data_IF_343266453912
#
_entry.id   IF_343266453912
#
_cell.length_a   1.000
_cell.length_b   1.000
_cell.length_c   1.000
_cell.angle_alpha   90.00
_cell.angle_beta   90.00
_cell.angle_gamma   90.00
#
_symmetry.space_group_name_H-M   'P 1'
#
loop_
_entity.id
_entity.type
_entity.pdbx_description
1 polymer ?
#
# COMPACT_ATOMS: atom_id res chain seq x y z
N UNK A 1 -5.92 61.48 -6.81
CA UNK A 1 -5.39 61.48 -5.30
C UNK A 1 -5.30 60.07 -4.44
N UNK A 2 -4.19 60.35 -3.67
CA UNK A 2 -3.89 58.65 -3.30
C UNK A 2 -5.21 57.81 -2.38
N UNK A 3 -5.09 56.45 -3.09
CA UNK A 3 -5.36 55.57 -1.55
C UNK A 3 -3.76 55.07 -1.49
N UNK A 4 -3.26 54.94 -0.58
CA UNK A 4 -3.04 53.34 0.12
C UNK A 4 -3.86 52.95 1.71
N UNK A 5 -4.18 52.19 1.81
CA UNK A 5 -4.89 51.29 3.04
C UNK A 5 -3.53 51.00 3.56
N UNK A 6 -3.76 51.13 5.10
CA UNK A 6 -2.80 50.71 5.89
C UNK A 6 -2.59 49.22 6.45
N UNK A 7 -1.91 48.79 6.11
CA UNK A 7 -1.39 47.23 6.51
C UNK A 7 -0.64 47.03 7.36
N UNK A 8 -1.43 46.58 8.45
CA UNK A 8 -0.36 46.89 10.03
C UNK A 8 0.79 45.67 10.29
N UNK A 9 2.00 46.04 10.34
CA UNK A 9 3.04 45.21 9.97
C UNK A 9 3.02 44.12 11.49
N UNK A 10 2.72 43.09 11.02
CA UNK A 10 2.79 41.96 11.75
C UNK A 10 3.95 42.00 12.40
N UNK A 11 4.22 42.10 13.74
CA UNK A 11 5.31 41.97 14.52
C UNK A 11 6.24 40.74 14.59
N UNK A 12 7.77 40.90 14.41
CA UNK A 12 8.33 39.50 14.38
C UNK A 12 8.32 38.49 16.00
N UNK A 13 7.32 38.94 17.05
CA UNK A 13 6.89 38.36 17.98
C UNK A 13 5.91 37.34 17.86
N UNK A 14 5.32 37.71 16.73
CA UNK A 14 4.20 36.54 16.57
C UNK A 14 4.57 35.56 15.97
N UNK A 15 5.54 36.01 15.32
CA UNK A 15 6.03 34.99 13.92
C UNK A 15 7.12 33.79 14.62
N UNK A 16 7.84 34.14 15.71
CA UNK A 16 8.34 33.99 16.87
C UNK A 16 7.59 32.75 17.63
N UNK A 17 6.11 33.34 18.20
CA UNK A 17 5.16 32.68 19.04
C UNK A 17 4.50 31.29 18.32
N UNK A 18 4.05 31.90 17.19
CA UNK A 18 3.67 30.41 15.88
C UNK A 18 5.06 29.69 15.76
N UNK A 19 6.03 29.65 16.47
CA UNK A 19 7.36 28.44 16.15
C UNK A 19 7.44 27.88 17.52
N UNK A 20 7.15 28.95 18.92
CA UNK A 20 7.25 28.32 19.96
C UNK A 20 5.81 27.10 20.03
N UNK A 21 4.55 27.59 19.72
CA UNK A 21 3.42 26.65 19.94
C UNK A 21 3.40 25.51 18.77
N UNK A 22 4.62 25.32 17.89
CA UNK A 22 4.45 24.51 17.27
C UNK A 22 5.16 23.53 17.76
N UNK A 23 5.84 23.60 18.90
CA UNK A 23 6.09 21.89 19.83
C UNK A 23 5.05 21.47 20.75
N UNK A 24 4.52 20.51 19.73
CA UNK A 24 3.54 19.40 20.93
C UNK A 24 2.14 19.66 20.85
N UNK A 25 1.52 19.89 20.03
CA UNK A 25 -0.32 19.26 19.97
C UNK A 25 0.31 18.07 20.33
N UNK A 26 0.35 17.05 21.12
CA UNK A 26 0.44 15.64 21.53
C UNK A 26 -0.87 14.90 21.24
N UNK A 27 -1.01 14.32 20.19
CA UNK A 27 -1.89 13.69 19.60
C UNK A 27 -2.08 12.77 20.64
N UNK A 28 -3.47 12.42 21.03
CA UNK A 28 -3.25 11.28 22.38
C UNK A 28 -3.27 10.19 21.52
N UNK A 29 -3.26 10.01 20.56
CA UNK A 29 -2.63 8.63 19.66
C UNK A 29 -1.38 8.77 19.19
N UNK A 30 -0.52 9.53 19.92
CA UNK A 30 0.83 9.09 19.23
C UNK A 30 1.22 7.93 19.93
N UNK A 31 1.01 6.52 19.36
CA UNK A 31 2.25 6.01 19.46
C UNK A 31 3.35 6.15 19.27
N UNK A 32 4.27 5.37 20.32
CA UNK A 32 5.57 5.69 20.45
C UNK A 32 6.10 4.86 19.26
N UNK A 33 6.79 5.95 18.25
CA UNK A 33 7.61 5.26 16.98
C UNK A 33 9.34 5.59 17.32
N UNK A 34 9.70 4.54 16.45
CA UNK A 34 11.23 4.61 16.46
C UNK A 34 11.38 5.93 15.41
N UNK A 35 12.73 7.04 15.82
CA UNK A 35 13.04 8.14 15.26
C UNK A 35 14.05 7.36 14.45
N UNK A 36 13.42 7.51 12.95
CA UNK A 36 14.29 7.20 12.41
C UNK A 36 14.60 8.65 11.01
N UNK A 37 14.09 9.47 11.49
CA UNK A 37 14.13 10.48 10.42
C UNK A 37 15.45 10.80 9.22
N UNK A 38 16.35 10.82 10.26
CA UNK A 38 18.13 10.62 9.78
C UNK A 38 18.34 9.51 9.68
N UNK A 39 17.91 8.33 9.28
CA UNK A 39 18.45 6.69 9.25
C UNK A 39 18.90 6.45 8.12
N UNK A 40 20.42 5.57 7.42
CA UNK A 40 20.27 5.48 6.44
C UNK A 40 19.84 3.92 6.29
N UNK A 41 19.67 3.74 4.94
CA UNK A 41 18.98 2.11 4.88
C UNK A 41 19.10 1.12 5.20
N UNK A 42 20.75 1.34 5.96
CA UNK A 42 21.15 0.05 6.27
C UNK A 42 20.40 -0.14 7.99
N UNK A 43 20.28 0.59 8.75
CA UNK A 43 19.80 0.88 9.65
C UNK A 43 18.71 0.43 10.01
N UNK A 44 17.65 0.95 8.93
CA UNK A 44 16.44 0.57 8.57
C UNK A 44 16.21 -1.19 8.43
N UNK A 45 17.05 -1.34 7.27
CA UNK A 45 17.23 -2.74 7.27
C UNK A 45 17.49 -3.67 9.04
N UNK A 46 18.24 -3.74 9.76
CA UNK A 46 18.93 -4.43 10.42
C UNK A 46 17.24 -3.79 12.08
N UNK A 47 16.64 -3.07 11.67
CA UNK A 47 15.18 -2.53 12.40
C UNK A 47 14.23 -3.18 11.96
N UNK A 48 14.28 -3.78 10.45
CA UNK A 48 13.37 -5.21 9.99
C UNK A 48 13.17 -6.46 9.97
N UNK A 49 14.47 -6.77 10.73
CA UNK A 49 14.45 -8.27 11.48
C UNK A 49 14.21 -7.97 12.55
N UNK A 50 13.94 -7.06 13.44
CA UNK A 50 12.77 -6.68 14.56
C UNK A 50 11.58 -6.44 14.56
N UNK A 51 10.68 -6.95 14.47
CA UNK A 51 9.17 -6.86 13.72
C UNK A 51 8.71 -6.40 14.53
N UNK A 52 8.29 -4.96 14.77
CA UNK A 52 7.40 -4.53 15.51
C UNK A 52 6.63 -3.23 14.99
N UNK A 53 5.30 -2.89 15.90
CA UNK A 53 4.18 -1.68 15.23
C UNK A 53 5.40 -0.45 15.27
N UNK A 54 6.68 -0.38 16.54
CA UNK A 54 7.03 0.83 16.62
C UNK A 54 7.99 0.88 15.54
N UNK A 55 8.79 -0.32 15.12
CA UNK A 55 9.90 -0.33 13.78
C UNK A 55 9.42 0.33 12.63
N UNK A 56 8.05 -0.01 12.47
CA UNK A 56 7.64 -0.13 11.01
C UNK A 56 6.89 1.10 10.81
N UNK A 57 6.23 1.44 11.84
CA UNK A 57 5.82 3.13 12.05
C UNK A 57 6.81 4.35 11.45
N UNK A 58 8.21 4.13 12.21
CA UNK A 58 9.19 4.79 11.97
C UNK A 58 9.63 4.78 10.71
N UNK A 59 10.06 3.34 10.16
CA UNK A 59 9.95 2.31 9.29
C UNK A 59 9.19 3.76 7.86
N UNK A 60 7.77 3.48 7.54
CA UNK A 60 6.94 3.90 6.84
C UNK A 60 7.37 5.59 6.73
N UNK A 61 7.41 6.13 7.96
CA UNK A 61 8.19 8.00 7.93
C UNK A 61 9.09 8.10 6.59
N UNK A 62 10.11 7.16 7.43
CA UNK A 62 11.51 7.19 6.56
C UNK A 62 11.49 7.37 5.49
N UNK A 63 10.73 6.14 4.74
CA UNK A 63 10.53 5.70 3.45
C UNK A 63 9.15 6.79 2.96
N UNK A 64 8.45 7.16 3.18
CA UNK A 64 7.45 8.51 2.77
C UNK A 64 8.63 10.00 2.81
N UNK A 65 9.73 9.92 3.78
CA UNK A 65 10.34 11.44 3.58
C UNK A 65 11.99 10.88 2.64
N UNK A 66 11.99 10.12 2.14
CA UNK A 66 13.23 9.42 1.42
C UNK A 66 13.30 10.03 -0.04
N UNK A 67 14.66 10.27 -0.62
CA UNK A 67 14.48 10.40 -2.00
C UNK A 67 14.67 9.48 -2.66
N UNK A 68 15.20 9.69 -3.87
CA UNK A 68 15.09 8.88 -5.12
C UNK A 68 16.74 8.22 -4.73
N UNK A 69 17.44 8.57 -4.11
CA UNK A 69 18.65 7.91 -3.79
C UNK A 69 18.73 7.21 -2.68
N UNK A 70 17.89 7.31 -1.49
CA UNK A 70 17.96 6.30 -0.40
C UNK A 70 17.21 5.60 -0.98
N UNK A 71 15.85 5.68 -1.81
CA UNK A 71 14.97 4.52 -1.72
C UNK A 71 15.85 3.08 -2.75
N UNK A 72 16.39 3.90 -3.73
CA UNK A 72 17.24 2.73 -4.42
C UNK A 72 18.34 2.11 -3.62
N UNK A 73 19.04 2.55 -2.82
CA UNK A 73 19.82 2.12 -1.70
C UNK A 73 18.99 0.74 -0.88
N UNK A 74 17.56 1.47 -0.38
CA UNK A 74 16.69 0.51 0.42
C UNK A 74 16.50 -0.42 -0.51
N UNK A 75 16.51 -0.44 -1.62
CA UNK A 75 15.66 -1.51 -2.55
C UNK A 75 16.95 -2.70 -3.10
N UNK A 76 18.20 -1.87 -3.38
CA UNK A 76 19.30 -2.89 -3.54
C UNK A 76 20.00 -3.54 -2.54
N UNK A 77 19.87 -3.01 -1.33
CA UNK A 77 19.59 -3.77 0.25
C UNK A 77 18.63 -4.83 0.63
N UNK A 78 17.80 -5.04 -0.49
CA UNK A 78 16.84 -5.95 -0.20
C UNK A 78 15.71 -5.45 0.55
N UNK A 79 15.91 -4.30 1.11
CA UNK A 79 14.85 -4.21 1.98
C UNK A 79 13.17 -4.03 1.89
N UNK A 80 12.88 -4.10 0.86
CA UNK A 80 11.52 -4.94 0.06
C UNK A 80 11.44 -6.30 0.11
N UNK A 81 12.23 -6.97 -0.38
CA UNK A 81 12.41 -8.34 0.34
C UNK A 81 11.45 -8.84 1.59
N UNK A 82 12.71 -8.29 2.32
CA UNK A 82 12.20 -8.25 3.77
C UNK A 82 10.49 -7.82 4.28
N UNK A 83 10.13 -6.40 3.57
CA UNK A 83 8.98 -6.35 3.96
C UNK A 83 7.86 -7.27 3.25
N UNK A 84 7.86 -7.91 2.27
CA UNK A 84 7.28 -8.72 1.21
C UNK A 84 7.10 -9.96 2.13
N UNK A 85 8.26 -10.67 2.50
CA UNK A 85 8.26 -11.86 3.70
C UNK A 85 8.07 -11.60 5.13
N UNK A 86 7.80 -10.37 5.64
CA UNK A 86 7.41 -9.93 6.60
C UNK A 86 5.61 -10.17 6.22
N UNK A 87 5.27 -9.83 5.34
CA UNK A 87 3.51 -9.82 4.63
C UNK A 87 3.49 -10.72 4.61
N UNK A 88 3.99 -11.56 3.97
CA UNK A 88 3.27 -13.03 4.09
C UNK A 88 3.64 -13.78 5.26
N UNK A 89 4.40 -14.16 6.05
CA UNK A 89 4.51 -14.56 7.21
C UNK A 89 3.18 -14.36 8.20
N UNK A 90 2.24 -12.78 7.96
CA UNK A 90 1.51 -12.23 8.74
C UNK A 90 0.30 -12.77 8.12
N UNK A 91 0.42 -13.08 7.04
CA UNK A 91 -0.95 -13.23 6.07
C UNK A 91 -1.64 -14.25 6.47
N UNK A 92 -0.92 -15.34 6.95
CA UNK A 92 -1.90 -16.94 7.09
C UNK A 92 -3.03 -17.00 7.84
N UNK A 93 -3.47 -18.00 7.81
CA UNK A 93 -4.70 -18.35 8.22
C UNK A 93 -4.78 -18.46 9.83
N UNK A 94 -3.64 -18.22 10.52
CA UNK A 94 -3.53 -18.68 12.29
C UNK A 94 -2.96 -17.23 12.76
N UNK A 95 -3.07 -15.47 12.40
CA UNK A 95 -2.91 -14.60 13.01
C UNK A 95 -4.30 -14.12 13.86
N UNK A 96 -4.12 -14.92 14.84
CA UNK A 96 -5.52 -14.77 16.22
C UNK A 96 -4.97 -13.85 16.65
N UNK A 97 -4.30 -12.55 17.03
CA UNK A 97 -3.82 -11.48 17.42
C UNK A 97 -4.24 -10.15 17.35
N UNK A 98 -4.72 -9.76 17.97
CA UNK A 98 -4.83 -7.90 17.51
C UNK A 98 -3.70 -7.30 16.93
N UNK A 99 -2.01 -7.56 18.32
CA UNK A 99 -0.95 -7.31 17.79
C UNK A 99 -0.46 -7.59 16.69
N UNK A 100 -0.76 -8.89 16.03
CA UNK A 100 -0.11 -9.09 14.51
C UNK A 100 -1.32 -8.68 13.68
N UNK A 101 -2.55 -8.20 13.61
CA UNK A 101 -3.13 -7.54 12.57
C UNK A 101 -2.56 -6.32 12.32
N UNK A 102 -2.56 -5.15 13.88
CA UNK A 102 -1.85 -3.89 13.72
C UNK A 102 -0.42 -3.92 12.84
N UNK A 103 0.44 -5.09 13.13
CA UNK A 103 1.89 -5.17 12.45
C UNK A 103 1.53 -5.28 11.40
N UNK A 104 0.72 -6.29 10.92
CA UNK A 104 0.47 -6.34 8.94
C UNK A 104 0.21 -5.53 8.34
N UNK A 105 -0.77 -4.42 9.17
CA UNK A 105 -1.44 -3.44 8.36
C UNK A 105 -0.27 -2.34 8.50
N UNK A 106 0.27 -2.05 9.57
CA UNK A 106 1.82 -0.85 9.40
C UNK A 106 2.63 -1.67 8.15
N UNK A 107 3.18 -3.00 7.99
CA UNK A 107 3.89 -3.59 7.24
C UNK A 107 2.99 -2.96 6.05
N UNK A 108 1.89 -3.77 5.26
CA UNK A 108 1.57 -2.94 4.08
C UNK A 108 1.54 -1.15 3.76
N UNK A 109 1.81 -0.79 5.12
CA UNK A 109 1.30 0.70 5.06
C UNK A 109 3.21 0.97 4.34
N UNK A 110 4.26 0.71 4.82
CA UNK A 110 5.88 0.52 4.69
C UNK A 110 5.62 0.44 2.88
N UNK A 111 4.91 -0.51 2.23
CA UNK A 111 5.08 -1.15 1.08
C UNK A 111 4.48 -0.19 -0.08
N UNK A 112 3.21 0.30 0.88
CA UNK A 112 3.07 1.39 0.02
C UNK A 112 3.35 2.84 -0.29
N UNK A 113 4.37 3.16 0.67
CA UNK A 113 5.20 4.32 1.40
C UNK A 113 6.38 3.95 0.08
N UNK A 114 7.04 2.82 -0.22
CA UNK A 114 7.33 2.49 -1.16
C UNK A 114 6.84 1.87 -2.74
N UNK A 115 5.56 2.09 -3.07
CA UNK A 115 4.88 2.29 -3.97
C UNK A 115 4.31 3.92 -4.62
N UNK A 116 4.84 4.46 -3.43
CA UNK A 116 4.76 6.23 -3.86
C UNK A 116 5.98 6.65 -4.34
N UNK A 117 7.07 5.73 -5.04
CA UNK A 117 7.84 6.37 -5.46
C UNK A 117 7.83 5.72 -6.97
N UNK A 118 8.60 6.17 -7.77
CA UNK A 118 8.36 5.26 -9.55
C UNK A 118 9.54 4.37 -9.47
N UNK A 119 10.66 4.64 -8.42
CA UNK A 119 11.72 3.02 -8.44
C UNK A 119 11.26 2.23 -7.61
N UNK A 120 10.41 2.17 -6.62
CA UNK A 120 9.62 1.54 -5.78
C UNK A 120 9.00 0.34 -6.82
N UNK A 121 7.64 1.50 -7.61
CA UNK A 121 7.18 0.32 -8.72
C UNK A 121 8.34 -0.01 -9.65
N UNK A 122 8.65 0.83 -10.72
CA UNK A 122 9.67 0.02 -11.34
C UNK A 122 10.64 -1.58 -10.33
N UNK A 123 10.54 -1.64 -9.69
CA UNK A 123 11.39 -2.49 -9.17
C UNK A 123 10.51 -3.38 -9.08
N UNK A 124 9.14 -3.23 -8.69
CA UNK A 124 8.06 -3.97 -8.39
C UNK A 124 7.70 -5.01 -9.63
N UNK A 125 7.47 -4.56 -10.47
CA UNK A 125 7.04 -5.19 -11.69
C UNK A 125 8.37 -5.62 -12.28
N UNK A 126 9.88 -5.79 -12.28
CA UNK A 126 10.84 -6.37 -12.51
C UNK A 126 11.06 -7.34 -12.15
N UNK A 127 10.29 -7.83 -10.78
CA UNK A 127 10.15 -8.96 -10.03
C UNK A 127 8.27 -9.34 -9.90
N UNK A 128 7.80 -10.05 -10.73
CA UNK A 128 6.45 -10.91 -10.54
C UNK A 128 6.56 -11.46 -9.11
N UNK A 129 7.33 -11.97 -8.37
CA UNK A 129 7.20 -12.28 -7.19
C UNK A 129 7.08 -11.51 -5.94
N UNK A 130 6.88 -10.28 -6.46
CA UNK A 130 6.05 -9.09 -5.40
C UNK A 130 4.80 -9.06 -5.59
N UNK A 131 4.46 -9.36 -6.82
CA UNK A 131 3.05 -8.76 -7.45
C UNK A 131 2.15 -10.18 -6.76
N UNK A 132 3.13 -11.67 -6.97
CA UNK A 132 2.64 -12.29 -6.32
C UNK A 132 2.81 -12.79 -4.85
N UNK A 133 3.53 -12.12 -4.23
CA UNK A 133 3.01 -12.44 -2.71
C UNK A 133 2.21 -11.16 -2.42
N UNK A 134 1.92 -10.20 -3.00
CA UNK A 134 0.38 -9.14 -2.47
C UNK A 134 -0.38 -9.71 -2.39
N UNK A 135 -0.79 -10.55 -3.80
CA UNK A 135 -1.88 -11.25 -3.80
C UNK A 135 -1.80 -12.16 -3.08
N UNK A 136 -1.00 -13.34 -2.54
CA UNK A 136 -0.95 -13.67 -1.39
C UNK A 136 -1.61 -13.45 0.11
N UNK A 137 -1.24 -12.01 0.23
CA UNK A 137 -1.69 -11.61 1.54
C UNK A 137 -3.04 -11.16 1.58
N UNK A 138 -3.66 -11.21 0.44
CA UNK A 138 -5.42 -11.65 0.96
C UNK A 138 -5.83 -12.46 1.19
N UNK A 139 -5.47 -13.66 1.84
CA UNK A 139 -5.79 -15.09 2.48
C UNK A 139 -5.55 -13.94 4.23
N UNK A 140 -5.37 -12.93 4.27
CA UNK A 140 -6.16 -12.69 5.72
C UNK A 140 -6.85 -12.23 6.22
N UNK A 141 -7.63 -12.40 7.10
CA UNK A 141 -9.00 -11.80 7.66
C UNK A 141 -9.49 -10.39 7.71
N UNK A 142 -8.09 -9.78 7.96
CA UNK A 142 -8.52 -8.38 8.21
C UNK A 142 -8.91 -7.75 6.91
N UNK A 143 -10.11 -7.05 6.81
CA UNK A 143 -10.98 -6.40 5.68
C UNK A 143 -9.94 -5.20 5.58
N UNK A 144 -9.40 -4.18 6.13
CA UNK A 144 -8.51 -3.01 6.05
C UNK A 144 -6.82 -3.88 5.80
N UNK A 145 -6.40 -4.89 5.75
CA UNK A 145 -5.72 -5.52 5.14
C UNK A 145 -5.50 -5.48 3.71
N UNK A 146 -6.76 -6.25 3.45
CA UNK A 146 -7.46 -6.48 1.74
C UNK A 146 -7.66 -5.17 1.00
N UNK A 147 -7.70 -4.41 2.03
CA UNK A 147 -8.59 -3.10 0.95
C UNK A 147 -6.97 -2.29 0.69
N UNK A 148 -5.96 -2.65 1.55
CA UNK A 148 -4.86 -1.91 0.90
C UNK A 148 -3.92 -2.32 0.11
N UNK A 149 -4.37 -3.82 0.73
CA UNK A 149 -3.62 -4.69 -0.90
C UNK A 149 -4.21 -4.40 -2.06
N UNK A 150 -5.51 -4.75 -2.06
CA UNK A 150 -6.29 -3.93 -3.83
C UNK A 150 -6.00 -2.78 -3.86
N UNK A 151 -6.15 -1.80 -3.28
CA UNK A 151 -5.67 -0.52 -3.88
C UNK A 151 -4.28 -0.46 -4.62
N UNK A 152 -3.22 -1.24 -3.79
CA UNK A 152 -1.83 -1.66 -3.98
C UNK A 152 -1.81 -2.39 -5.50
N UNK A 153 -2.67 -3.50 -5.67
CA UNK A 153 -2.76 -3.91 -7.01
C UNK A 153 -3.19 -3.41 -7.89
N UNK A 154 -3.91 -2.34 -7.17
CA UNK A 154 -5.06 -1.37 -8.82
C UNK A 154 -3.69 -0.39 -9.35
N UNK A 155 -2.50 0.18 -7.76
CA UNK A 155 -2.32 0.91 -8.32
C UNK A 155 -1.01 0.76 -9.74
N UNK A 156 -0.28 -0.69 -9.22
CA UNK A 156 0.42 -1.33 -10.22
C UNK A 156 -0.15 -1.68 -11.78
N UNK A 157 -1.49 -1.86 -11.09
CA UNK A 157 -2.43 -2.01 -13.01
C UNK A 157 -2.69 -0.69 -13.39
N UNK A 158 -2.82 0.40 -13.30
CA UNK A 158 -2.74 1.27 -13.61
C UNK A 158 -1.10 2.07 -14.24
N UNK A 159 -0.30 1.92 -13.67
CA UNK A 159 1.16 2.37 -13.43
C UNK A 159 1.78 2.19 -14.40
N UNK A 160 1.69 0.83 -15.45
CA UNK A 160 2.21 0.42 -16.47
C UNK A 160 1.35 -0.58 -17.11
N UNK A 161 1.40 -0.65 -17.94
CA UNK A 161 0.81 -2.40 -19.02
C UNK A 161 1.24 -3.43 -18.52
N UNK A 162 2.57 -3.22 -18.28
CA UNK A 162 3.05 -5.00 -17.81
C UNK A 162 2.68 -4.92 -16.26
N UNK A 163 2.36 -3.95 -15.59
CA UNK A 163 1.74 -4.14 -14.21
C UNK A 163 0.17 -4.98 -14.25
N UNK A 164 -0.18 -4.25 -15.46
CA UNK A 164 -1.95 -5.16 -16.13
C UNK A 164 -1.83 -6.83 -16.17
N UNK A 165 -0.67 -6.96 -16.95
CA UNK A 165 -0.39 -8.09 -16.96
C UNK A 165 0.17 -9.39 -16.00
N UNK A 166 0.73 -8.43 -15.15
CA UNK A 166 1.17 -9.26 -13.82
C UNK A 166 -0.08 -9.27 -12.87
N UNK A 167 -0.66 -8.30 -12.61
CA UNK A 167 -1.38 -8.60 -11.53
C UNK A 167 -2.85 -9.35 -12.16
N UNK A 168 -3.01 -9.30 -13.87
CA UNK A 168 -3.66 -10.77 -14.33
C UNK A 168 -3.19 -11.85 -13.87
N UNK A 169 -2.14 -12.24 -13.93
CA UNK A 169 -1.65 -13.80 -14.02
C UNK A 169 -1.47 -14.06 -12.39
N UNK A 170 -1.02 -12.83 -11.36
CA UNK A 170 -0.53 -13.56 -9.72
C UNK A 170 -2.45 -13.88 -9.99
N UNK A 171 -3.30 -12.75 -9.87
CA UNK A 171 -4.78 -13.18 -9.60
C UNK A 171 -5.55 -14.86 -10.73
N UNK A 172 -4.83 -15.07 -11.64
CA UNK A 172 -5.32 -16.87 -12.00
C UNK A 172 -4.01 -17.50 -11.87
N UNK A 173 -2.68 -17.16 -10.87
CA UNK A 173 -2.11 -18.57 -10.47
C UNK A 173 -2.52 -18.46 -8.85
N UNK A 174 -3.27 -17.00 -8.22
CA UNK A 174 -4.20 -17.48 -7.07
C UNK A 174 -5.07 -18.55 -6.77
N UNK A 175 -4.99 -20.12 -6.36
CA UNK A 175 -5.53 -20.92 -6.62
C UNK A 175 -6.07 -21.54 -5.03
N UNK A 176 -7.55 -20.77 -5.01
CA UNK A 176 -7.71 -21.24 -3.55
C UNK A 176 -8.60 -22.58 -3.51
N UNK A 177 -8.75 -23.77 -2.95
CA UNK A 177 -9.43 -24.71 -3.11
C UNK A 177 -11.02 -24.39 -3.15
N UNK A 178 -11.91 -24.39 -4.21
CA UNK A 178 -13.59 -24.53 -4.55
C UNK A 178 -12.87 -22.85 -5.44
N UNK A 179 -12.42 -22.11 -6.31
CA UNK A 179 -12.53 -21.23 -7.01
C UNK A 179 -12.57 -22.20 -8.39
N UNK A 180 -13.16 -21.58 -9.25
CA UNK A 180 -13.57 -22.12 -10.75
C UNK A 180 -12.80 -21.17 -11.57
N UNK A 181 -12.74 -19.84 -11.23
CA UNK A 181 -12.07 -19.12 -12.14
C UNK A 181 -11.50 -17.88 -11.40
N UNK A 182 -10.35 -17.21 -12.19
CA UNK A 182 -9.50 -16.20 -11.54
C UNK A 182 -10.33 -15.11 -10.93
N UNK A 183 -11.49 -14.30 -11.24
CA UNK A 183 -12.06 -13.07 -10.68
C UNK A 183 -12.99 -14.01 -9.38
N UNK A 184 -12.80 -15.56 -8.97
CA UNK A 184 -13.59 -15.28 -7.97
C UNK A 184 -13.07 -15.05 -6.80
N UNK A 185 -12.29 -14.71 -6.78
CA UNK A 185 -11.59 -14.02 -5.27
C UNK A 185 -12.72 -12.81 -5.04
N UNK A 186 -12.04 -11.77 -6.19
CA UNK A 186 -13.22 -10.22 -6.18
C UNK A 186 -14.02 -10.50 -5.87
N UNK A 187 -15.36 -11.58 -6.23
CA UNK A 187 -16.40 -11.71 -6.46
C UNK A 187 -16.89 -12.45 -5.22
N UNK A 188 -16.25 -13.22 -4.38
CA UNK A 188 -16.28 -13.68 -3.24
C UNK A 188 -16.46 -12.81 -2.18
N UNK A 189 -15.01 -11.84 -2.07
CA UNK A 189 -15.01 -10.64 -1.31
C UNK A 189 -16.27 -9.89 -1.31
N UNK A 190 -16.70 -9.60 -2.58
CA UNK A 190 -18.15 -8.37 -2.85
C UNK A 190 -18.83 -8.94 -2.54
N UNK A 191 -19.35 -10.00 -2.57
CA UNK A 191 -20.61 -10.86 -2.13
C UNK A 191 -20.71 -10.90 -0.52
N UNK A 192 -19.46 -11.25 -0.16
CA UNK A 192 -19.50 -11.37 1.61
C UNK A 192 -19.40 -10.52 2.57
N UNK A 193 -19.22 -9.18 1.93
CA UNK A 193 -18.87 -8.12 2.63
C UNK A 193 -19.79 -6.96 2.80
N UNK A 194 -20.30 -6.42 3.86
CA UNK A 194 -21.67 -5.20 4.34
C UNK A 194 -20.47 -4.03 4.30
N UNK A 195 -19.18 -3.86 4.29
CA UNK A 195 -18.72 -2.82 4.62
C UNK A 195 -18.51 -1.87 3.09
N UNK A 196 -18.90 -1.05 2.77
CA UNK A 196 -19.58 0.17 1.61
C UNK A 196 -17.74 0.72 1.30
N UNK A 197 -17.19 0.93 2.21
CA UNK A 197 -15.66 1.05 1.81
C UNK A 197 -14.94 0.21 0.70
N UNK A 198 -14.71 -1.58 1.24
CA UNK A 198 -14.14 -2.23 0.90
C UNK A 198 -14.49 -2.71 -0.70
N UNK A 199 -15.85 -2.29 -0.72
CA UNK A 199 -16.75 -2.76 -1.63
C UNK A 199 -16.49 -2.11 -2.96
N UNK A 200 -16.60 -0.78 -2.81
CA UNK A 200 -15.93 0.64 -3.41
C UNK A 200 -14.03 -0.15 -3.73
N UNK A 201 -13.19 -0.21 -2.67
CA UNK A 201 -12.22 -1.02 -3.37
C UNK A 201 -12.33 -2.02 -4.57
N UNK A 202 -12.73 -2.86 -3.94
CA UNK A 202 -13.31 -4.16 -4.52
C UNK A 202 -13.60 -3.72 -6.46
N UNK A 203 -14.92 -2.92 -6.45
CA UNK A 203 -15.06 -2.19 -7.82
C UNK A 203 -14.19 -1.34 -7.33
N UNK A 204 -13.44 -0.83 -7.46
CA UNK A 204 -12.52 -0.02 -8.20
C UNK A 204 -11.22 -0.84 -8.81
N UNK A 205 -11.10 -2.09 -8.24
CA UNK A 205 -9.71 -2.93 -8.70
C UNK A 205 -10.79 -3.54 -9.93
N UNK A 206 -12.32 -3.83 -9.80
CA UNK A 206 -12.75 -4.89 -11.06
C UNK A 206 -12.81 -3.90 -12.39
N UNK A 207 -12.82 -2.34 -12.27
CA UNK A 207 -12.59 -1.38 -13.34
C UNK A 207 -11.69 -1.09 -13.78
N UNK A 208 -10.58 -1.24 -12.99
CA UNK A 208 -8.96 -0.51 -13.51
C UNK A 208 -9.04 -1.77 -14.22
N UNK A 209 -9.09 -3.10 -13.57
CA UNK A 209 -8.47 -4.36 -14.43
C UNK A 209 -9.31 -4.51 -15.38
N UNK A 210 -10.71 -3.85 -15.89
CA UNK A 210 -11.82 -4.11 -17.27
C UNK A 210 -11.34 -2.94 -17.96
N UNK A 211 -10.84 -2.04 -16.98
CA UNK A 211 -10.42 -0.65 -18.54
C UNK A 211 -8.99 -0.67 -19.09
N UNK A 212 -8.13 -1.69 -17.99
CA UNK A 212 -6.43 -1.50 -18.52
C UNK A 212 -6.39 -2.14 -20.15
N UNK A 213 -7.26 -2.76 -20.59
CA UNK A 213 -7.34 -3.37 -21.64
C UNK A 213 -7.84 -2.05 -22.82
N UNK A 214 -7.07 -2.29 -23.70
CA UNK A 214 -7.13 -0.99 -24.80
C UNK A 214 -8.38 -1.69 -25.91
N UNK A 215 -8.91 -3.50 -26.30
CA UNK A 215 -9.23 -3.34 -27.04
C UNK A 215 -10.73 -4.31 -26.37
N UNK A 216 -11.97 -3.22 -27.12
CA UNK A 216 -13.46 -3.54 -26.55
C UNK A 216 -13.85 -5.39 -27.01
N UNK A 217 -13.36 -6.14 -27.66
CA UNK A 217 -13.39 -7.42 -26.89
C UNK A 217 -13.10 -8.09 -26.36
N UNK A 218 -11.53 -7.25 -25.97
CA UNK A 218 -11.19 -7.77 -24.79
C UNK A 218 -11.52 -7.85 -23.27
N UNK A 219 -11.81 -6.36 -23.61
CA UNK A 219 -13.16 -5.76 -22.42
C UNK A 219 -14.02 -6.07 -21.83
N UNK A 220 -14.68 -7.02 -22.98
CA UNK A 220 -16.66 -7.44 -22.95
C UNK A 220 -16.34 -8.82 -22.50
N UNK A 221 -14.91 -9.58 -22.91
CA UNK A 221 -14.67 -11.14 -22.43
C UNK A 221 -14.43 -11.12 -21.14
N UNK A 222 -13.23 -9.80 -20.49
CA UNK A 222 -13.18 -9.96 -19.10
C UNK A 222 -14.53 -9.31 -18.05
N UNK A 223 -15.33 -8.36 -18.82
CA UNK A 223 -16.63 -8.17 -18.05
C UNK A 223 -17.30 -9.34 -17.60
N UNK A 224 -17.22 -10.23 -19.01
CA UNK A 224 -18.12 -11.77 -18.63
C UNK A 224 -17.67 -12.61 -17.70
N UNK A 225 -16.17 -12.88 -18.01
CA UNK A 225 -15.33 -13.55 -16.89
C UNK A 225 -15.93 -12.93 -15.43
N UNK A 226 -16.13 -11.96 -14.93
CA UNK A 226 -16.62 -11.77 -13.46
C UNK A 226 -17.84 -11.94 -13.32
N UNK A 227 -18.89 -12.00 -14.71
CA UNK A 227 -20.45 -12.48 -14.30
C UNK A 227 -20.42 -13.91 -14.13
N UNK A 228 -19.37 -14.85 -14.79
CA UNK A 228 -19.52 -16.55 -14.90
C UNK A 228 -19.69 -16.51 -15.82
N UNK A 229 -20.61 -16.23 -16.69
CA UNK A 229 -20.74 -16.40 -18.47
C UNK A 229 -19.41 -16.23 -19.02
N UNK A 230 -18.69 -17.85 -18.53
CA UNK A 230 -18.07 -18.03 -19.88
C UNK A 230 -18.92 -19.05 -20.67
N UNK A 231 -19.49 -18.84 -22.15
CA UNK A 231 -19.57 -19.55 -23.15
C UNK A 231 -18.43 -19.84 -23.83
#
# INVERSE_FOLDING_TARGET
MQIPVIMAAKTKWEAVKDRMTTTTSADPDATLEANLENADPELCIRLLQVPTVVNYSGLRRRLEASDQSWMVQFLELHGLDLLMEALERLSGRGCARIADALLQLTCVSCIRAVMNSSAGLHFILDNEGYVRTLTHALDTSNVMVKMQVFELLAALTLFDPQGHLLVLDALDSYKVPKQQYRFSLIMNELHGTDNVPYMVTLMSMVNVLVLGKEDLRKRDRLRQEFIGTTN
#
